data_IF_451914958338
#
_entry.id   IF_451914958338
#
_cell.length_a   1.000
_cell.length_b   1.000
_cell.length_c   1.000
_cell.angle_alpha   90.00
_cell.angle_beta   90.00
_cell.angle_gamma   90.00
#
_symmetry.space_group_name_H-M   'P 1'
#
loop_
_entity.id
_entity.type
_entity.pdbx_description
1 polymer ?
#
# COMPACT_ATOMS: atom_id res chain seq x y z
N UNK A 1 -1.06 -7.29 19.99
CA UNK A 1 -0.65 -6.05 19.31
C UNK A 1 -0.91 -4.69 19.80
N UNK A 2 -0.08 -3.62 20.02
CA UNK A 2 -0.13 -2.29 20.25
C UNK A 2 -0.60 -2.05 18.49
N UNK A 3 -2.06 -1.24 18.92
CA UNK A 3 -2.50 -0.57 17.92
C UNK A 3 -2.23 0.77 17.80
N UNK A 4 -1.28 1.08 18.62
CA UNK A 4 -0.80 2.88 18.51
C UNK A 4 -0.16 3.00 17.53
N UNK A 5 0.79 2.17 17.13
CA UNK A 5 1.92 1.60 16.41
C UNK A 5 1.26 1.87 15.12
N UNK A 6 1.86 2.88 14.11
CA UNK A 6 1.09 2.62 12.78
C UNK A 6 1.72 1.35 12.00
N UNK A 7 1.09 1.41 10.61
CA UNK A 7 1.74 0.79 9.46
C UNK A 7 2.15 1.87 8.78
N UNK A 8 3.48 1.14 8.49
CA UNK A 8 4.16 2.38 7.22
C UNK A 8 4.58 1.03 5.59
N UNK A 9 3.92 1.96 4.44
CA UNK A 9 3.94 0.86 3.69
C UNK A 9 4.82 1.82 2.40
N UNK A 10 5.56 1.24 1.85
CA UNK A 10 6.63 1.58 1.18
C UNK A 10 6.91 1.05 -0.30
N UNK A 11 6.00 1.83 -1.50
CA UNK A 11 5.95 0.98 -2.69
C UNK A 11 7.23 1.28 -3.71
N UNK A 12 7.46 0.27 -4.56
CA UNK A 12 8.45 0.29 -5.44
C UNK A 12 7.68 -0.45 -6.67
N UNK A 13 8.27 0.01 -7.45
CA UNK A 13 8.16 -0.53 -9.04
C UNK A 13 7.07 -0.10 -10.25
N UNK A 14 6.15 -0.75 -10.64
CA UNK A 14 4.70 -0.50 -11.21
C UNK A 14 3.79 0.09 -10.26
N UNK A 15 2.79 1.32 -10.64
CA UNK A 15 2.10 2.33 -9.95
C UNK A 15 0.78 0.88 -9.71
N UNK A 16 0.15 1.08 -8.50
CA UNK A 16 -1.41 0.46 -7.96
C UNK A 16 -1.97 1.08 -7.61
N UNK A 17 -3.38 0.93 -7.95
CA UNK A 17 -4.23 1.79 -7.58
C UNK A 17 -5.04 1.14 -6.09
N UNK A 18 -4.63 1.69 -4.88
CA UNK A 18 -4.73 1.42 -3.14
C UNK A 18 -5.91 2.07 -3.14
N UNK A 19 -6.94 0.77 -2.62
CA UNK A 19 -8.29 0.97 -1.98
C UNK A 19 -8.15 1.34 -0.38
N UNK A 20 -8.37 2.26 0.08
CA UNK A 20 -8.59 2.38 1.35
C UNK A 20 -10.32 2.77 1.95
N UNK A 21 -10.85 1.48 2.45
CA UNK A 21 -12.29 1.29 2.68
C UNK A 21 -12.34 1.80 4.35
N UNK A 22 -13.26 1.61 4.93
CA UNK A 22 -13.83 1.79 6.41
C UNK A 22 -13.22 0.99 7.45
N UNK A 23 -13.71 1.29 8.56
CA UNK A 23 -13.48 0.27 9.68
C UNK A 23 -14.93 -1.15 9.53
N UNK A 24 -15.60 -1.12 8.39
CA UNK A 24 -16.19 -2.41 8.45
C UNK A 24 -15.85 -2.51 6.81
N UNK A 25 -16.36 -3.78 6.16
CA UNK A 25 -15.72 -4.04 4.92
C UNK A 25 -16.36 -4.03 3.87
N UNK A 26 -17.95 -3.57 4.33
CA UNK A 26 -18.76 -3.08 3.15
C UNK A 26 -18.91 -1.93 3.56
N UNK A 27 -18.45 -1.11 4.36
CA UNK A 27 -18.17 0.57 4.16
C UNK A 27 -17.37 1.25 2.92
N UNK A 28 -17.71 2.50 2.70
CA UNK A 28 -17.36 3.10 1.96
C UNK A 28 -16.03 2.95 1.63
N UNK A 29 -15.13 3.42 0.45
CA UNK A 29 -13.73 3.41 0.11
C UNK A 29 -13.78 4.28 -0.60
N UNK A 30 -12.51 4.95 -0.78
CA UNK A 30 -11.39 5.92 -1.25
C UNK A 30 -10.10 4.79 -2.40
N UNK A 31 -10.07 5.42 -3.47
CA UNK A 31 -8.50 4.71 -4.36
C UNK A 31 -7.79 6.06 -4.49
N UNK A 32 -6.53 5.44 -4.01
CA UNK A 32 -5.37 6.40 -4.49
C UNK A 32 -4.18 5.41 -5.30
N UNK A 33 -4.01 6.26 -6.21
CA UNK A 33 -3.10 5.69 -7.35
C UNK A 33 -1.61 5.94 -6.71
N UNK A 34 -1.08 4.82 -6.21
CA UNK A 34 0.53 5.06 -5.51
C UNK A 34 1.78 4.53 -6.32
N UNK A 35 2.11 5.34 -6.51
CA UNK A 35 3.58 5.16 -7.55
C UNK A 35 5.09 4.83 -6.46
N UNK A 36 5.75 4.25 -7.73
CA UNK A 36 6.91 4.13 -6.78
C UNK A 36 7.62 5.06 -6.16
N UNK A 37 8.36 4.84 -4.97
CA UNK A 37 8.80 5.84 -4.11
C UNK A 37 7.77 6.44 -3.46
N UNK A 38 6.08 5.90 -3.31
CA UNK A 38 5.09 6.69 -2.07
C UNK A 38 5.59 5.44 -0.82
N UNK A 39 5.09 6.48 0.09
CA UNK A 39 5.01 5.76 1.45
C UNK A 39 3.43 6.14 2.51
N UNK A 40 2.80 5.27 2.17
CA UNK A 40 1.51 5.27 2.97
C UNK A 40 1.65 4.81 4.29
N UNK A 41 0.96 5.84 5.14
CA UNK A 41 0.47 5.17 6.52
C UNK A 41 -0.87 5.54 6.83
N UNK A 42 -0.72 4.53 7.90
CA UNK A 42 -2.32 3.49 8.63
C UNK A 42 -2.18 4.10 10.23
N UNK A 43 -2.45 5.21 10.82
CA UNK A 43 -2.16 5.40 11.99
C UNK A 43 -3.60 5.85 12.88
N UNK A 44 -3.85 6.03 13.90
CA UNK A 44 -4.89 6.24 14.61
C UNK A 44 -6.39 5.67 14.32
N UNK A 45 -6.80 6.29 14.15
CA UNK A 45 -8.44 5.73 13.47
C UNK A 45 -8.06 5.13 12.68
N UNK A 46 -7.39 4.92 11.42
CA UNK A 46 -6.90 4.80 10.21
C UNK A 46 -6.18 3.37 10.13
N UNK A 47 -5.91 3.09 11.49
CA UNK A 47 -4.82 1.98 11.31
C UNK A 47 -5.48 0.21 11.37
N UNK A 48 -6.67 0.19 11.67
CA UNK A 48 -7.76 -0.78 11.55
C UNK A 48 -8.58 -0.66 10.29
N UNK A 49 -8.15 0.41 9.29
CA UNK A 49 -9.32 0.66 8.05
C UNK A 49 -8.79 -0.38 7.68
N UNK A 50 -10.33 -1.46 6.76
CA UNK A 50 -10.17 -2.53 5.48
C UNK A 50 -8.88 -1.68 4.31
N UNK A 51 -8.21 -2.31 4.10
CA UNK A 51 -7.56 -1.74 2.62
C UNK A 51 -6.75 -2.98 1.47
N UNK A 52 -5.93 -2.67 0.66
CA UNK A 52 -5.78 -3.42 0.08
C UNK A 52 -5.09 -2.69 -1.74
N UNK A 53 -4.64 -3.14 -2.37
CA UNK A 53 -4.19 -3.53 -3.54
C UNK A 53 -5.55 -3.70 -4.84
N UNK A 54 -6.21 -3.14 -5.29
CA UNK A 54 -7.28 -2.92 -6.47
C UNK A 54 -6.52 -3.67 -7.88
N UNK A 55 -5.63 -2.87 -8.23
CA UNK A 55 -5.20 -3.07 -9.51
C UNK A 55 -3.31 -2.87 -9.69
N UNK A 56 -2.60 -3.86 -10.18
CA UNK A 56 -1.26 -3.14 -10.70
C UNK A 56 -1.60 -2.71 -12.00
N UNK A 57 -0.93 -1.48 -12.49
CA UNK A 57 -0.60 -1.05 -13.50
C UNK A 57 0.51 -1.68 -14.27
N UNK A 58 0.76 -2.54 -15.16
CA UNK A 58 2.07 -2.59 -15.87
C UNK A 58 2.84 -1.65 -16.79
N UNK A 59 4.13 -1.46 -16.57
CA UNK A 59 4.68 -1.24 -17.30
C UNK A 59 4.91 0.61 -17.21
N UNK A 60 4.63 1.09 -15.60
CA UNK A 60 4.58 2.62 -14.95
C UNK A 60 5.68 2.39 -14.35
N UNK A 61 6.51 1.65 -14.27
CA UNK A 61 7.57 1.34 -13.05
C UNK A 61 8.85 2.61 -13.88
N UNK A 62 9.28 3.65 -12.67
CA UNK A 62 9.86 4.33 -13.31
C UNK A 62 11.83 3.69 -13.34
N UNK A 63 11.67 2.57 -12.42
CA UNK A 63 12.84 1.96 -12.07
C UNK A 63 13.26 1.01 -12.59
N UNK A 64 14.43 0.29 -13.22
CA UNK A 64 14.94 -0.71 -13.27
C UNK A 64 15.95 -1.92 -12.45
N UNK A 65 15.26 -2.59 -11.93
CA UNK A 65 15.97 -3.29 -10.80
C UNK A 65 15.45 -4.64 -10.84
N UNK A 66 17.22 -5.95 -10.86
CA UNK A 66 16.91 -7.00 -10.43
C UNK A 66 15.95 -7.59 -10.04
N UNK A 67 14.98 -7.53 -8.76
CA UNK A 67 14.10 -7.61 -7.89
C UNK A 67 12.68 -7.37 -8.80
N UNK A 68 12.71 -6.28 -9.83
CA UNK A 68 11.32 -6.57 -10.45
C UNK A 68 11.17 -6.80 -11.25
N UNK A 69 11.00 -8.06 -11.63
CA UNK A 69 11.20 -8.43 -13.10
C UNK A 69 9.68 -8.12 -13.79
N UNK A 70 10.12 -7.53 -15.13
CA UNK A 70 8.70 -7.63 -15.75
C UNK A 70 8.51 -5.87 -15.49
N UNK A 71 9.65 -5.17 -14.52
CA UNK A 71 8.79 -3.99 -14.13
C UNK A 71 7.70 -3.94 -12.75
N UNK A 72 7.79 -5.46 -12.32
CA UNK A 72 6.79 -5.55 -11.25
C UNK A 72 6.76 -4.63 -10.01
N UNK A 73 5.83 -4.74 -9.33
CA UNK A 73 5.76 -4.29 -8.39
C UNK A 73 5.85 -4.86 -6.54
N UNK A 74 7.03 -4.03 -5.79
CA UNK A 74 7.16 -4.69 -4.60
C UNK A 74 6.70 -3.66 -3.38
N UNK A 75 5.80 -3.99 -2.08
CA UNK A 75 5.76 -3.28 -0.78
C UNK A 75 6.01 -3.57 -0.02
N UNK A 76 7.04 -2.85 0.61
CA UNK A 76 7.56 -3.11 2.43
C UNK A 76 6.48 -2.41 3.37
N UNK A 77 5.86 -3.28 3.92
CA UNK A 77 5.22 -2.75 4.95
C UNK A 77 5.61 -3.35 6.31
N UNK A 78 5.95 -1.90 7.15
CA UNK A 78 6.70 -2.13 7.93
C UNK A 78 5.77 -2.00 9.38
N UNK A 79 5.57 -2.86 10.47
CA UNK A 79 4.81 -3.14 11.79
C UNK A 79 5.36 -3.83 12.98
N UNK A 80 5.25 -3.23 13.70
CA UNK A 80 5.43 -3.37 15.63
C UNK A 80 4.52 -5.08 15.56
N UNK A 81 5.02 -5.84 15.46
CA UNK A 81 4.38 -7.16 15.90
C UNK A 81 4.32 -7.42 16.72
N UNK A 82 5.24 -6.94 18.06
CA UNK A 82 5.84 -7.34 18.95
C UNK A 82 6.23 -6.63 19.91
#
# INVERSE_FOLDING_TARGET
>A
ADFAWPIVSLSFGNDADFQLGGTKRTGPSQTFTLHSGDVFVLAGESRLRYHGVKRVRPGTSPIKHHALPEGGRINLTLRRAR
#
